data_IF_443159207475
#
_entry.id   IF_443159207475
#
_cell.length_a   1.000
_cell.length_b   1.000
_cell.length_c   1.000
_cell.angle_alpha   90.00
_cell.angle_beta   90.00
_cell.angle_gamma   90.00
#
_symmetry.space_group_name_H-M   'P 1'
#
loop_
_entity.id
_entity.type
_entity.pdbx_description
1 polymer ?
#
# COMPACT_ATOMS: atom_id res chain seq x y z
N UNK A 1 -25.37 6.12 5.34
CA UNK A 1 -25.39 6.01 6.43
C UNK A 1 -23.77 6.37 7.42
N UNK A 2 -23.07 5.34 6.64
CA UNK A 2 -21.57 5.45 6.97
C UNK A 2 -20.52 6.82 6.58
N UNK A 3 -21.17 7.06 5.39
CA UNK A 3 -20.18 8.48 4.37
C UNK A 3 -20.69 9.82 5.49
N UNK A 4 -22.77 9.82 5.84
CA UNK A 4 -23.06 10.50 6.30
C UNK A 4 -22.63 10.89 7.90
N UNK A 5 -22.34 9.52 8.25
CA UNK A 5 -22.10 9.81 10.19
C UNK A 5 -20.21 10.24 10.09
N UNK A 6 -19.12 9.88 8.84
CA UNK A 6 -18.17 10.66 8.69
C UNK A 6 -18.08 12.11 8.29
N UNK A 7 -18.89 12.94 7.36
CA UNK A 7 -19.40 13.79 7.25
C UNK A 7 -19.46 14.93 8.74
N UNK A 8 -20.24 14.11 9.36
CA UNK A 8 -20.67 14.94 10.59
C UNK A 8 -19.50 14.63 11.86
N UNK A 9 -18.27 14.20 11.61
CA UNK A 9 -17.17 13.84 12.65
C UNK A 9 -18.12 12.72 13.92
N UNK A 10 -18.55 11.93 13.48
CA UNK A 10 -19.06 10.54 14.62
C UNK A 10 -18.53 9.96 14.02
N UNK A 11 -17.85 9.22 15.02
CA UNK A 11 -17.18 8.05 15.41
C UNK A 11 -17.53 7.38 15.65
N UNK A 12 -17.72 6.09 15.02
CA UNK A 12 -18.20 4.75 15.90
C UNK A 12 -17.49 4.01 16.59
N UNK A 13 -17.58 2.95 17.51
CA UNK A 13 -16.59 2.51 18.25
C UNK A 13 -16.13 1.11 17.60
N UNK A 14 -14.72 0.61 17.76
CA UNK A 14 -14.28 -0.27 16.94
C UNK A 14 -14.41 -0.41 15.08
N UNK A 15 -14.26 1.01 14.65
CA UNK A 15 -13.87 0.86 13.42
C UNK A 15 -14.99 0.32 12.44
N UNK A 16 -16.31 0.55 12.90
CA UNK A 16 -17.57 -0.13 12.08
C UNK A 16 -18.01 0.73 11.12
N UNK A 17 -17.64 1.91 10.99
CA UNK A 17 -17.85 2.75 9.92
C UNK A 17 -16.70 2.53 8.86
N UNK A 18 -15.59 2.44 8.90
CA UNK A 18 -14.58 2.08 7.71
C UNK A 18 -15.09 0.80 7.51
N UNK A 19 -15.67 -0.59 8.54
CA UNK A 19 -15.70 -1.97 7.55
C UNK A 19 -16.92 -1.60 6.54
N UNK A 20 -18.14 -1.21 6.67
CA UNK A 20 -19.02 -0.85 6.21
C UNK A 20 -18.75 0.27 5.05
N UNK A 21 -17.76 1.03 5.18
CA UNK A 21 -17.27 1.40 3.54
C UNK A 21 -16.49 0.63 3.17
N UNK A 22 -16.05 -0.41 3.22
CA UNK A 22 -15.40 -1.37 2.32
C UNK A 22 -15.90 -2.32 1.99
N UNK A 23 -17.08 -2.74 2.68
CA UNK A 23 -18.03 -3.72 1.72
C UNK A 23 -18.45 -3.68 0.62
N UNK A 24 -18.97 -2.16 0.01
CA UNK A 24 -19.30 -2.16 -1.67
C UNK A 24 -17.94 -2.30 -2.39
N UNK A 25 -16.89 -2.29 -1.83
CA UNK A 25 -15.94 -2.09 -2.65
C UNK A 25 -15.04 -3.38 -2.92
N UNK A 26 -15.46 -4.44 -1.80
CA UNK A 26 -15.56 -5.70 -1.71
C UNK A 26 -16.45 -6.00 -2.66
N UNK A 27 -17.67 -5.67 -2.67
CA UNK A 27 -18.40 -6.41 -3.52
C UNK A 27 -18.44 -6.22 -4.99
N UNK A 28 -17.79 -5.08 -5.28
CA UNK A 28 -17.33 -4.92 -6.58
C UNK A 28 -16.15 -5.49 -7.05
N UNK A 29 -15.10 -5.78 -6.26
CA UNK A 29 -14.20 -6.74 -6.31
C UNK A 29 -14.69 -7.94 -6.52
N UNK A 30 -15.43 -8.73 -5.97
CA UNK A 30 -16.38 -10.05 -6.17
C UNK A 30 -16.59 -9.81 -7.91
N UNK A 31 -17.88 -9.24 -7.92
CA UNK A 31 -18.25 -9.07 -9.26
C UNK A 31 -17.38 -9.05 -10.78
N UNK A 32 -16.29 -7.86 -10.52
CA UNK A 32 -15.30 -7.78 -11.18
C UNK A 32 -14.61 -9.29 -11.61
N UNK A 33 -14.23 -9.71 -10.42
CA UNK A 33 -13.58 -11.05 -10.89
C UNK A 33 -14.34 -11.75 -11.67
N UNK A 34 -15.54 -12.28 -11.68
CA UNK A 34 -16.76 -13.02 -12.54
C UNK A 34 -16.78 -12.09 -13.53
N UNK A 35 -15.98 -11.17 -14.27
CA UNK A 35 -16.11 -10.48 -15.49
C UNK A 35 -14.75 -10.52 -15.92
N UNK A 36 -13.92 -10.70 -14.65
CA UNK A 36 -12.42 -10.41 -15.72
C UNK A 36 -12.34 -10.23 -17.51
N UNK A 37 -12.23 -11.25 -17.70
CA UNK A 37 -12.10 -11.32 -18.77
C UNK A 37 -12.59 -10.02 -19.73
N UNK A 38 -13.43 -9.67 -19.89
CA UNK A 38 -14.27 -7.96 -20.20
C UNK A 38 -13.51 -7.14 -20.14
N UNK A 39 -13.36 -7.23 -18.34
CA UNK A 39 -12.65 -5.85 -17.79
C UNK A 39 -11.30 -5.67 -18.18
N UNK A 40 -10.39 -7.10 -18.53
CA UNK A 40 -9.01 -6.68 -18.46
C UNK A 40 -8.87 -5.99 -20.12
N UNK A 41 -9.66 -6.54 -20.63
CA UNK A 41 -10.20 -5.61 -22.13
C UNK A 41 -9.72 -4.18 -22.01
N UNK A 42 -10.91 -3.50 -21.25
CA UNK A 42 -11.09 -2.39 -21.37
C UNK A 42 -10.19 -2.03 -20.90
N UNK A 43 -8.49 -2.08 -19.84
CA UNK A 43 -8.04 -1.67 -19.05
C UNK A 43 -6.78 -1.17 -20.24
N UNK A 44 -6.31 0.09 -20.30
CA UNK A 44 -5.69 0.79 -21.50
C UNK A 44 -4.68 1.56 -21.17
N UNK A 45 -3.96 1.42 -21.89
CA UNK A 45 -2.34 2.16 -20.98
C UNK A 45 -3.12 3.77 -21.15
N UNK A 46 -3.67 4.45 -22.03
CA UNK A 46 -3.87 5.79 -21.99
C UNK A 46 -5.25 6.03 -20.92
N UNK A 47 -5.77 4.85 -20.40
CA UNK A 47 -7.27 5.07 -19.59
C UNK A 47 -5.96 5.27 -17.96
N UNK A 48 -5.18 4.45 -18.23
CA UNK A 48 -4.14 4.57 -16.85
C UNK A 48 -3.95 5.88 -16.52
N UNK A 49 -2.88 6.34 -17.86
CA UNK A 49 -2.70 7.45 -17.84
C UNK A 49 -3.21 8.96 -16.98
N UNK A 50 -4.87 8.93 -18.32
CA UNK A 50 -5.67 10.00 -17.86
C UNK A 50 -6.21 9.12 -16.41
N UNK A 51 -6.07 8.33 -16.22
CA UNK A 51 -7.07 8.36 -14.50
C UNK A 51 -5.80 8.45 -13.35
N UNK A 52 -4.79 8.67 -13.49
CA UNK A 52 -3.73 9.11 -13.00
C UNK A 52 -3.58 10.45 -12.81
N UNK A 53 -3.76 11.10 -14.08
CA UNK A 53 -4.04 12.79 -14.20
C UNK A 53 -5.27 13.39 -13.51
N UNK A 54 -6.44 12.58 -13.60
CA UNK A 54 -7.60 13.55 -12.96
C UNK A 54 -7.26 13.09 -11.39
N UNK A 55 -6.83 11.56 -10.92
CA UNK A 55 -6.87 11.45 -9.37
C UNK A 55 -6.10 12.72 -8.81
N UNK A 56 -4.66 13.47 -9.95
CA UNK A 56 -3.85 14.06 -9.63
C UNK A 56 -4.66 15.79 -9.45
N UNK A 57 -5.33 16.13 -10.68
CA UNK A 57 -6.09 16.79 -10.80
C UNK A 57 -7.30 17.57 -9.44
N UNK A 58 -8.02 16.29 -9.24
CA UNK A 58 -8.53 15.82 -7.82
C UNK A 58 -7.95 16.21 -6.65
N UNK A 59 -6.59 15.70 -6.04
CA UNK A 59 -5.58 15.74 -5.01
C UNK A 59 -5.44 17.66 -5.18
N UNK A 60 -4.99 18.04 -6.65
CA UNK A 60 -4.62 19.51 -6.51
C UNK A 60 -5.68 20.22 -6.45
N UNK A 61 -6.58 20.50 -6.51
CA UNK A 61 -7.93 20.89 -5.96
C UNK A 61 -8.41 20.74 -4.66
N UNK A 62 -8.73 19.67 -4.13
CA UNK A 62 -8.99 19.28 -2.93
C UNK A 62 -8.02 18.70 -1.50
N UNK A 63 -7.02 19.48 -1.37
CA UNK A 63 -5.83 19.01 -0.42
C UNK A 63 -6.80 18.26 0.91
N UNK A 64 -6.63 17.00 1.13
CA UNK A 64 -7.12 16.17 2.15
C UNK A 64 -6.72 14.99 1.43
N UNK A 65 -6.98 14.08 2.80
CA UNK A 65 -6.32 12.56 2.78
C UNK A 65 -7.63 11.95 2.57
N UNK A 66 -7.36 10.47 1.68
CA UNK A 66 -8.64 9.79 1.63
C UNK A 66 -7.64 7.97 2.26
N UNK A 67 -8.02 8.18 3.74
CA UNK A 67 -7.33 7.04 4.62
C UNK A 67 -8.60 6.45 5.44
N UNK A 68 -8.86 5.45 4.93
CA UNK A 68 -9.62 4.35 5.91
C UNK A 68 -9.30 4.35 7.19
N UNK A 69 -8.02 3.99 7.50
CA UNK A 69 -7.20 3.54 9.02
C UNK A 69 -7.68 5.16 9.78
N UNK A 70 -7.46 5.74 9.32
CA UNK A 70 -7.87 6.81 10.31
C UNK A 70 -8.98 7.62 10.22
N UNK A 71 -10.09 7.21 9.20
CA UNK A 71 -11.26 7.31 9.17
C UNK A 71 -11.74 8.48 8.26
N UNK A 72 -10.45 9.29 7.87
CA UNK A 72 -10.24 10.64 7.03
C UNK A 72 -11.00 10.21 5.49
N UNK A 73 -12.13 10.37 5.15
CA UNK A 73 -12.68 11.29 3.64
C UNK A 73 -12.60 12.17 3.43
N UNK A 74 -11.77 12.68 2.22
CA UNK A 74 -11.67 14.02 1.70
C UNK A 74 -13.13 14.81 1.36
N UNK A 75 -14.13 13.97 0.40
CA UNK A 75 -15.36 14.09 0.35
C UNK A 75 -16.61 12.51 0.14
N UNK A 76 -17.48 12.67 0.90
CA UNK A 76 -18.07 11.88 1.09
C UNK A 76 -18.57 11.19 -0.27
N UNK A 77 -19.01 12.24 -1.32
CA UNK A 77 -19.77 11.93 -2.65
C UNK A 77 -18.64 11.66 -3.52
N UNK A 78 -17.11 11.84 -3.60
CA UNK A 78 -16.08 11.52 -4.34
C UNK A 78 -15.34 9.99 -4.04
N UNK A 79 -15.34 10.14 -2.88
CA UNK A 79 -15.29 8.62 -2.02
C UNK A 79 -15.17 7.51 -3.21
N UNK A 80 -16.37 6.94 -3.20
CA UNK A 80 -16.35 5.40 -4.34
C UNK A 80 -15.83 5.90 -5.83
N UNK A 81 -16.27 7.36 -6.75
CA UNK A 81 -15.57 7.37 -8.10
C UNK A 81 -14.06 7.55 -7.49
N UNK A 82 -13.44 7.93 -6.72
CA UNK A 82 -11.67 8.23 -6.59
C UNK A 82 -11.14 6.79 -6.36
N UNK A 83 -11.71 6.48 -5.46
CA UNK A 83 -11.42 4.67 -5.27
C UNK A 83 -11.32 3.70 -6.32
N UNK A 84 -12.66 4.15 -6.98
CA UNK A 84 -12.79 2.63 -7.89
C UNK A 84 -11.26 3.34 -9.28
N UNK A 85 -11.31 4.56 -9.65
CA UNK A 85 -10.64 5.40 -10.72
C UNK A 85 -9.15 5.18 -9.89
N UNK A 86 -8.68 4.84 -8.72
CA UNK A 86 -7.71 4.45 -8.11
C UNK A 86 -7.23 3.00 -8.40
N UNK A 87 -8.55 2.41 -8.01
CA UNK A 87 -7.95 0.83 -8.21
C UNK A 87 -7.84 0.29 -10.13
N UNK A 88 -8.51 0.98 -11.17
CA UNK A 88 -8.60 0.84 -12.11
C UNK A 88 -6.52 1.77 -12.75
N UNK A 89 -6.06 2.91 -12.05
CA UNK A 89 -5.03 3.26 -12.05
C UNK A 89 -4.08 1.93 -11.83
N UNK A 90 -3.92 1.29 -10.19
CA UNK A 90 -3.27 0.22 -10.02
C UNK A 90 -2.81 -0.88 -10.77
N UNK A 91 -4.29 -1.45 -10.88
CA UNK A 91 -4.17 -2.44 -12.36
C UNK A 91 -3.47 -2.45 -13.61
N UNK A 92 -4.34 -1.08 -13.99
CA UNK A 92 -3.28 -0.49 -15.34
C UNK A 92 -2.14 -0.37 -14.99
N UNK A 93 -1.42 0.14 -14.45
CA UNK A 93 -0.15 0.54 -13.94
C UNK A 93 0.96 -1.30 -13.87
N UNK A 94 -0.42 -2.16 -13.06
CA UNK A 94 0.06 -3.50 -12.98
C UNK A 94 0.80 -4.00 -13.98
N UNK A 95 -0.17 -3.81 -15.26
CA UNK A 95 -0.55 -4.31 -16.60
C UNK A 95 0.65 -4.12 -17.35
N UNK A 96 1.05 -2.73 -17.39
CA UNK A 96 2.18 -2.20 -17.97
C UNK A 96 3.48 -2.88 -17.40
N UNK A 97 3.93 -2.59 -15.97
CA UNK A 97 4.57 -3.35 -15.45
C UNK A 97 5.01 -4.70 -15.77
N UNK A 98 3.71 -5.23 -15.85
CA UNK A 98 3.97 -7.00 -16.02
C UNK A 98 4.51 -7.31 -17.54
N UNK A 99 4.90 -6.25 -18.41
CA UNK A 99 5.07 -6.26 -19.51
C UNK A 99 6.47 -6.51 -19.82
N UNK A 100 7.29 -6.03 -18.74
CA UNK A 100 8.82 -6.95 -18.65
C UNK A 100 9.10 -8.07 -17.67
N UNK A 101 9.56 -8.86 -17.76
CA UNK A 101 9.49 -10.08 -17.30
C UNK A 101 10.79 -10.03 -16.17
N UNK A 102 11.69 -8.95 -15.69
CA UNK A 102 12.21 -8.38 -14.60
C UNK A 102 11.37 -8.37 -13.55
N UNK A 103 10.37 -6.89 -14.02
CA UNK A 103 9.64 -6.11 -12.68
C UNK A 103 8.32 -7.46 -12.61
N UNK A 104 7.95 -8.07 -13.20
CA UNK A 104 6.73 -9.21 -13.13
C UNK A 104 7.38 -9.91 -11.96
N UNK A 105 8.25 -10.70 -12.52
CA UNK A 105 9.11 -11.54 -11.35
C UNK A 105 9.60 -11.04 -10.21
N UNK A 106 9.52 -9.27 -9.54
CA UNK A 106 9.96 -8.71 -8.84
C UNK A 106 8.56 -8.50 -8.15
N UNK A 107 7.30 -8.08 -8.78
CA UNK A 107 6.29 -7.71 -8.33
C UNK A 107 5.07 -8.70 -7.86
N UNK A 108 5.52 -9.66 -8.56
CA UNK A 108 5.21 -11.32 -8.23
C UNK A 108 5.44 -11.84 -7.08
N UNK A 109 6.99 -11.39 -6.53
CA UNK A 109 7.91 -11.89 -5.29
C UNK A 109 7.02 -11.46 -4.42
N UNK A 110 6.98 -9.48 -4.88
CA UNK A 110 5.96 -8.64 -3.39
C UNK A 110 4.81 -9.13 -3.56
N UNK A 111 4.19 -9.65 -4.13
CA UNK A 111 2.53 -9.80 -3.73
C UNK A 111 2.66 -11.01 -3.24
N UNK A 112 3.09 -12.13 -3.53
CA UNK A 112 3.55 -13.61 -2.75
C UNK A 112 3.46 -13.18 -1.40
N UNK A 113 4.81 -12.32 -1.05
CA UNK A 113 5.29 -11.95 0.68
C UNK A 113 4.71 -10.88 1.03
N UNK A 114 3.77 -10.34 0.99
CA UNK A 114 3.04 -9.17 0.83
C UNK A 114 2.64 -9.07 2.02
N UNK A 115 1.84 -10.29 2.74
CA UNK A 115 1.73 -10.56 4.11
C UNK A 115 2.94 -10.53 5.13
N UNK A 116 3.69 -10.63 5.22
CA UNK A 116 4.94 -10.97 5.75
C UNK A 116 5.79 -9.72 5.73
N UNK A 117 5.90 -8.71 4.21
CA UNK A 117 5.73 -7.22 4.27
C UNK A 117 5.26 -6.61 5.10
N UNK A 118 3.82 -6.65 4.88
CA UNK A 118 3.01 -6.08 6.19
C UNK A 118 3.26 -6.02 7.34
N UNK A 119 4.23 -7.39 8.31
CA UNK A 119 4.15 -7.43 9.16
C UNK A 119 5.47 -6.86 9.92
N UNK A 120 6.71 -7.07 8.80
CA UNK A 120 7.87 -6.37 8.83
C UNK A 120 8.34 -5.20 8.69
N UNK A 121 7.27 -4.74 7.65
CA UNK A 121 7.69 -3.18 7.03
C UNK A 121 8.21 -2.21 8.21
N UNK A 122 7.89 -2.28 9.59
CA UNK A 122 8.13 -1.49 10.55
C UNK A 122 9.86 -1.84 10.54
N UNK A 123 10.09 -2.51 10.44
CA UNK A 123 11.57 -2.82 11.08
C UNK A 123 12.18 -2.12 10.21
N UNK A 124 11.94 -2.21 8.47
CA UNK A 124 12.53 -1.59 7.77
C UNK A 124 12.75 0.13 7.74
N UNK A 125 11.52 0.14 8.11
CA UNK A 125 11.47 1.78 9.22
C UNK A 125 12.53 1.95 9.98
N UNK A 126 12.69 1.68 11.17
CA UNK A 126 13.23 1.40 12.28
C UNK A 126 14.97 1.40 11.98
N UNK A 127 15.36 0.87 10.56
CA UNK A 127 16.75 0.66 10.04
C UNK A 127 16.66 2.15 9.63
N UNK A 128 16.02 2.54 8.53
CA UNK A 128 15.62 3.57 7.94
C UNK A 128 16.41 4.87 9.12
N UNK A 129 15.36 4.73 10.43
CA UNK A 129 15.56 6.06 11.29
C UNK A 129 16.75 6.09 11.85
N UNK A 130 17.52 4.96 12.11
CA UNK A 130 18.63 4.28 13.02
C UNK A 130 20.23 4.97 12.49
N UNK A 131 19.65 4.43 10.98
CA UNK A 131 20.70 5.04 9.88
C UNK A 131 20.75 6.53 9.49
N UNK A 132 19.71 7.20 9.74
CA UNK A 132 19.73 8.91 9.43
C UNK A 132 20.09 9.69 10.81
N UNK A 133 19.31 8.91 12.03
CA UNK A 133 19.72 9.42 12.91
C UNK A 133 21.23 9.46 13.67
N UNK A 134 22.24 8.50 12.66
CA UNK A 134 23.35 8.22 13.08
C UNK A 134 24.42 9.21 12.32
N UNK A 135 24.07 9.22 11.35
CA UNK A 135 24.54 10.15 9.49
C UNK A 135 24.33 11.64 10.02
N UNK A 136 23.01 12.01 10.61
CA UNK A 136 22.70 13.53 11.16
C UNK A 136 22.99 14.00 12.36
N UNK A 137 23.53 13.12 13.84
CA UNK A 137 23.52 13.20 14.62
C UNK A 137 22.24 13.31 15.97
N UNK A 138 21.34 13.07 15.22
CA UNK A 138 20.48 12.78 16.40
C UNK A 138 20.43 12.22 17.45
N UNK A 139 20.82 12.65 18.43
CA UNK A 139 21.30 11.77 19.67
C UNK A 139 19.49 11.96 20.39
N UNK A 140 18.88 12.49 19.95
CA UNK A 140 17.10 12.49 20.80
C UNK A 140 16.36 11.99 20.60
N UNK A 141 16.39 10.63 21.80
CA UNK A 141 15.50 9.47 21.60
C UNK A 141 13.95 9.57 21.60
N UNK A 142 13.45 10.96 21.77
CA UNK A 142 12.04 10.58 21.38
C UNK A 142 11.36 11.52 19.70
N UNK A 143 12.63 11.75 19.25
CA UNK A 143 12.90 11.43 17.48
C UNK A 143 12.81 10.46 16.81
N UNK A 144 13.56 9.65 17.32
CA UNK A 144 14.11 8.72 17.16
C UNK A 144 12.50 7.35 16.98
N UNK A 145 12.22 7.71 18.05
CA UNK A 145 11.29 6.29 18.96
C UNK A 145 9.95 6.66 18.56
N UNK A 146 9.19 7.42 17.70
CA UNK A 146 7.63 7.62 17.15
C UNK A 146 7.97 7.13 16.21
N UNK A 147 6.89 7.01 15.12
CA UNK A 147 6.91 6.66 13.53
C UNK A 147 8.17 7.11 12.68
N UNK A 148 7.81 6.51 11.23
CA UNK A 148 8.48 7.18 10.49
C UNK A 148 8.51 9.17 9.83
N UNK A 149 9.84 10.06 9.99
CA UNK A 149 9.69 11.07 10.03
C UNK A 149 9.78 11.20 8.44
N UNK A 150 8.36 11.83 8.58
CA UNK A 150 7.94 12.47 6.93
C UNK A 150 8.66 14.06 7.03
N UNK A 151 8.64 14.59 7.61
CA UNK A 151 9.48 15.73 7.61
C UNK A 151 10.69 15.88 6.53
N UNK A 152 11.46 14.92 6.65
CA UNK A 152 12.95 14.81 5.80
C UNK A 152 13.02 14.26 4.61
N UNK A 153 12.09 14.35 3.64
CA UNK A 153 11.83 13.78 2.63
C UNK A 153 12.29 12.42 2.66
N UNK A 154 12.00 11.65 3.66
CA UNK A 154 12.84 9.82 3.69
C UNK A 154 12.19 8.83 2.79
N UNK A 155 10.71 9.09 2.29
CA UNK A 155 9.52 8.65 1.95
C UNK A 155 9.70 7.49 1.07
N UNK A 156 10.91 8.17 -0.17
CA UNK A 156 11.41 7.09 -0.94
C UNK A 156 12.04 5.80 -0.16
N UNK A 157 13.20 6.06 0.68
CA UNK A 157 13.90 5.20 1.89
C UNK A 157 13.05 4.25 2.35
N UNK A 158 11.92 5.07 3.01
CA UNK A 158 11.31 4.17 3.78
C UNK A 158 10.22 2.99 3.00
N UNK A 159 9.76 3.47 1.51
CA UNK A 159 9.08 2.24 1.01
C UNK A 159 10.05 1.33 0.61
N UNK A 160 11.18 1.83 -0.03
CA UNK A 160 12.04 0.89 -0.75
C UNK A 160 12.89 -0.04 0.43
N UNK A 161 13.35 0.46 1.93
CA UNK A 161 13.71 -0.36 2.85
C UNK A 161 12.39 -1.25 3.67
N UNK A 162 11.31 -0.68 3.50
CA UNK A 162 10.13 -1.78 4.16
C UNK A 162 9.58 -2.32 3.48
N UNK A 163 10.08 -2.26 1.91
CA UNK A 163 9.60 -3.66 1.01
C UNK A 163 10.98 -4.67 1.14
N UNK A 164 12.04 -4.01 0.91
CA UNK A 164 13.34 -4.81 0.77
C UNK A 164 13.98 -5.69 1.67
N UNK A 165 13.55 -4.96 2.73
CA UNK A 165 14.58 -5.73 4.41
C UNK A 165 13.61 -7.15 4.39
N UNK A 166 11.94 -7.07 4.41
CA UNK A 166 11.38 -7.75 4.65
C UNK A 166 11.88 -9.13 3.93
N UNK A 167 11.62 -8.79 2.82
CA UNK A 167 12.10 -9.91 1.49
C UNK A 167 12.94 -10.49 1.78
N UNK A 168 14.07 -9.54 2.09
CA UNK A 168 15.91 -10.13 2.37
C UNK A 168 15.92 -11.19 3.31
N UNK A 169 15.17 -10.95 4.45
CA UNK A 169 14.87 -11.37 5.77
C UNK A 169 13.77 -13.06 5.45
N UNK A 170 12.65 -13.05 4.96
CA UNK A 170 12.46 -14.04 4.53
C UNK A 170 13.17 -14.78 3.42
N UNK A 171 13.68 -14.45 2.92
CA UNK A 171 14.18 -15.53 1.53
C UNK A 171 15.94 -15.87 2.33
N UNK A 172 16.46 -15.43 3.51
CA UNK A 172 17.18 -15.83 4.36
C UNK A 172 16.94 -16.69 5.15
N UNK A 173 15.57 -16.49 5.88
CA UNK A 173 14.77 -17.64 6.67
C UNK A 173 14.95 -19.10 5.97
N UNK A 174 14.24 -18.66 4.57
CA UNK A 174 13.42 -19.96 4.20
C UNK A 174 14.85 -20.67 3.51
N UNK A 175 16.09 -19.92 3.33
CA UNK A 175 16.96 -20.86 2.71
C UNK A 175 18.01 -21.71 4.34
N UNK A 176 17.45 -20.73 4.91
CA UNK A 176 18.57 -21.37 6.32
C UNK A 176 17.29 -22.69 6.69
N UNK A 177 16.41 -22.74 6.71
CA UNK A 177 15.12 -23.90 6.72
C UNK A 177 15.75 -24.68 6.18
N UNK A 178 15.66 -24.61 4.48
CA UNK A 178 15.97 -25.65 3.86
C UNK A 178 17.30 -26.62 3.94
N UNK A 179 18.50 -25.42 4.57
CA UNK A 179 20.09 -26.49 4.82
C UNK A 179 19.99 -27.03 5.94
N UNK A 180 18.74 -26.81 6.95
CA UNK A 180 18.33 -27.21 8.17
C UNK A 180 18.23 -28.63 8.16
N UNK A 181 16.79 -28.69 6.88
CA UNK A 181 16.34 -29.79 6.84
C UNK A 181 16.87 -30.94 6.47
N UNK A 182 17.94 -30.44 4.90
CA UNK A 182 19.13 -31.25 5.07
C UNK A 182 20.18 -32.02 5.74
N UNK A 183 20.53 -31.11 6.45
CA UNK A 183 21.16 -31.85 7.74
C UNK A 183 20.77 -32.89 8.33
N UNK A 184 19.82 -32.49 8.76
CA UNK A 184 18.72 -33.61 9.70
C UNK A 184 18.56 -35.29 8.89
N UNK A 185 18.70 -34.86 7.23
CA UNK A 185 18.23 -36.16 6.59
C UNK A 185 19.17 -37.15 6.26
N UNK A 186 20.80 -36.60 6.49
CA UNK A 186 22.20 -36.87 6.42
C UNK A 186 22.36 -37.66 8.01
#
# INVERSE_FOLDING_TARGET
>A
VALYANSRELTWEYWIQTSILAVPIMYIGYFAKQKWDKLDKGITWYGTILSAAVILGILNRMPGSIELSVNQILHPVLFYPVTLLGIYFCIGLAKILGKNPYTEKFFSLVGKESFHIMALHFLGFKIVDRVYSSVYGITDAEKIGKFPHSDYGLHISYVIAGVLIPLCLITLLRKAQKYGHFVKEM
#
